data_IF_238178239322
#
_entry.id   IF_238178239322
#
_cell.length_a   1.000
_cell.length_b   1.000
_cell.length_c   1.000
_cell.angle_alpha   90.00
_cell.angle_beta   90.00
_cell.angle_gamma   90.00
#
_symmetry.space_group_name_H-M   'P 1'
#
loop_
_entity.id
_entity.type
_entity.pdbx_description
1 polymer ?
#
# COMPACT_ATOMS: atom_id res chain seq x y z
N UNK A 1 37.27 6.64 -40.25
CA UNK A 1 35.89 6.53 -40.27
C UNK A 1 35.70 5.32 -39.86
N UNK A 2 36.34 4.39 -39.43
CA UNK A 2 35.47 2.99 -38.58
C UNK A 2 35.48 3.34 -37.45
N UNK A 3 35.74 4.05 -36.11
CA UNK A 3 35.81 4.82 -35.27
C UNK A 3 34.23 5.47 -34.65
N UNK A 4 34.03 6.25 -35.89
CA UNK A 4 33.04 6.92 -35.85
C UNK A 4 31.84 6.38 -36.32
N UNK A 5 31.48 5.41 -36.92
CA UNK A 5 30.79 4.19 -37.34
C UNK A 5 30.52 2.79 -36.13
N UNK A 6 31.65 2.63 -35.41
CA UNK A 6 31.49 2.01 -34.18
C UNK A 6 30.64 2.49 -33.32
N UNK A 7 31.13 4.08 -32.87
CA UNK A 7 30.22 4.22 -32.35
C UNK A 7 28.31 5.05 -31.76
N UNK A 8 28.50 5.46 -33.42
CA UNK A 8 27.04 5.67 -33.90
C UNK A 8 26.11 4.33 -34.03
N UNK A 9 27.11 2.73 -34.37
CA UNK A 9 26.51 1.69 -34.14
C UNK A 9 25.96 1.09 -32.82
N UNK A 10 26.89 1.44 -31.67
CA UNK A 10 26.33 1.09 -30.68
C UNK A 10 25.71 2.16 -29.81
N UNK A 11 25.32 2.99 -29.66
CA UNK A 11 24.39 3.94 -29.69
C UNK A 11 22.88 3.32 -29.85
N UNK A 12 22.74 2.82 -31.76
CA UNK A 12 21.87 2.96 -32.00
C UNK A 12 21.40 1.30 -31.68
N UNK A 13 21.99 0.59 -31.66
CA UNK A 13 22.03 -0.91 -31.05
C UNK A 13 21.30 -0.80 -29.43
N UNK A 14 21.65 0.22 -28.46
CA UNK A 14 20.80 0.33 -27.32
C UNK A 14 19.59 0.78 -27.51
N UNK A 15 19.72 1.80 -28.28
CA UNK A 15 18.41 2.61 -28.89
C UNK A 15 17.23 1.77 -29.13
N UNK A 16 17.88 0.69 -30.00
CA UNK A 16 17.24 -0.34 -30.77
C UNK A 16 15.83 -1.25 -29.56
N UNK A 17 17.35 -1.80 -28.72
CA UNK A 17 16.55 -2.21 -27.53
C UNK A 17 15.45 -1.99 -27.15
N UNK A 18 16.29 -0.72 -26.40
CA UNK A 18 14.92 0.12 -25.76
C UNK A 18 13.80 0.36 -26.76
N UNK A 19 13.65 0.79 -27.42
CA UNK A 19 12.59 0.70 -28.39
C UNK A 19 11.55 -0.57 -28.72
N UNK A 20 12.77 -1.99 -28.76
CA UNK A 20 11.60 -3.45 -28.74
C UNK A 20 10.93 -3.38 -27.72
N UNK A 21 11.95 -3.44 -26.52
CA UNK A 21 11.52 -3.50 -25.06
C UNK A 21 9.83 -2.45 -24.42
N UNK A 22 10.51 -1.48 -25.39
CA UNK A 22 9.16 -0.51 -25.02
C UNK A 22 7.91 -1.08 -25.83
N UNK A 23 8.03 -1.37 -27.19
CA UNK A 23 7.28 -1.80 -28.22
C UNK A 23 6.41 -3.24 -27.80
N UNK A 24 7.35 -4.51 -27.07
CA UNK A 24 6.64 -5.33 -26.59
C UNK A 24 5.55 -5.35 -25.19
N UNK A 25 6.08 -4.34 -24.67
CA UNK A 25 5.52 -3.93 -23.40
C UNK A 25 3.99 -3.45 -24.25
N UNK A 26 4.27 -2.20 -24.65
CA UNK A 26 3.00 -1.82 -25.20
C UNK A 26 2.13 -3.13 -26.20
N UNK A 27 2.07 -4.08 -26.54
CA UNK A 27 1.94 -5.08 -27.59
C UNK A 27 1.41 -5.87 -26.90
N UNK A 28 1.96 -6.06 -25.37
CA UNK A 28 0.81 -7.44 -23.98
C UNK A 28 -0.09 -6.56 -23.55
N UNK A 29 -0.04 -4.78 -23.61
CA UNK A 29 -1.41 -4.35 -23.13
C UNK A 29 -2.59 -4.25 -24.13
N UNK A 30 -2.63 -4.55 -25.23
CA UNK A 30 -3.53 -4.76 -26.36
C UNK A 30 -4.85 -5.76 -26.88
N UNK A 31 -4.20 -6.52 -25.25
CA UNK A 31 -5.61 -7.87 -25.67
C UNK A 31 -6.26 -7.64 -24.70
N UNK A 32 -8.04 -7.26 -25.98
CA UNK A 32 -9.15 -6.99 -24.96
C UNK A 32 -9.46 -7.85 -23.94
N UNK A 33 -9.82 -7.74 -23.30
CA UNK A 33 -10.45 -8.63 -22.03
C UNK A 33 -11.20 -9.22 -22.33
N UNK A 34 -11.99 -10.26 -22.01
CA UNK A 34 -12.85 -11.08 -22.76
C UNK A 34 -14.54 -11.03 -22.13
N UNK A 35 -14.34 -10.04 -21.23
CA UNK A 35 -15.50 -9.64 -20.39
C UNK A 35 -16.23 -8.22 -21.10
N UNK A 36 -17.98 -7.93 -20.50
CA UNK A 36 -18.09 -6.76 -20.60
C UNK A 36 -17.50 -5.91 -20.49
N UNK A 37 -17.06 -4.60 -21.22
CA UNK A 37 -16.55 -3.21 -20.99
C UNK A 37 -16.90 -2.77 -19.46
N UNK A 38 -18.13 -2.91 -18.83
CA UNK A 38 -18.60 -2.33 -17.66
C UNK A 38 -18.43 -3.28 -16.67
N UNK A 39 -17.90 -4.63 -16.31
CA UNK A 39 -18.05 -5.25 -15.41
C UNK A 39 -16.80 -4.99 -14.17
N UNK A 40 -17.46 -4.79 -13.23
CA UNK A 40 -16.59 -4.46 -12.09
C UNK A 40 -16.93 -5.30 -10.81
N UNK A 41 -15.96 -5.73 -10.37
CA UNK A 41 -15.90 -6.07 -9.28
C UNK A 41 -15.73 -5.93 -7.52
N UNK A 42 -16.24 -6.35 -6.75
CA UNK A 42 -15.67 -5.65 -5.27
C UNK A 42 -14.31 -5.70 -4.88
N UNK A 43 -13.85 -4.66 -4.03
CA UNK A 43 -12.53 -4.66 -3.95
C UNK A 43 -12.27 -5.63 -2.54
N UNK A 44 -11.06 -6.76 -3.26
CA UNK A 44 -10.69 -7.57 -1.59
C UNK A 44 -10.01 -6.90 -0.72
N UNK A 45 -9.74 -7.63 0.26
CA UNK A 45 -8.56 -7.02 1.35
C UNK A 45 -6.91 -6.86 0.92
N UNK A 46 -7.14 -5.41 0.90
CA UNK A 46 -5.81 -4.91 0.10
C UNK A 46 -5.80 -4.55 -1.30
N UNK A 47 -6.85 -4.33 -1.78
CA UNK A 47 -7.05 -3.89 -3.17
C UNK A 47 -6.11 -2.72 -3.79
N UNK A 48 -6.04 -1.83 -2.74
CA UNK A 48 -5.36 -0.93 -3.35
C UNK A 48 -3.69 -0.78 -2.68
N UNK A 49 -3.17 -1.69 -2.00
CA UNK A 49 -1.97 -2.43 -1.81
C UNK A 49 -1.88 -3.11 -2.54
N UNK A 50 -2.38 -4.10 -3.14
CA UNK A 50 -1.82 -5.07 -4.84
C UNK A 50 -1.67 -4.09 -5.66
N UNK A 51 -2.67 -3.27 -5.95
CA UNK A 51 -2.33 -2.11 -7.11
C UNK A 51 -0.83 -1.79 -6.52
N UNK A 52 -0.48 -1.03 -5.52
CA UNK A 52 0.17 -0.11 -5.69
C UNK A 52 1.39 -1.36 -5.58
N UNK A 53 1.58 -2.39 -5.23
CA UNK A 53 2.43 -3.34 -5.48
C UNK A 53 3.03 -4.10 -7.04
N UNK A 54 1.65 -4.06 -7.41
CA UNK A 54 2.07 -4.14 -8.81
C UNK A 54 2.63 -3.19 -9.93
N UNK A 55 2.19 -1.68 -9.43
CA UNK A 55 2.79 -0.45 -10.08
C UNK A 55 4.53 -0.36 -9.55
N UNK A 56 4.83 -0.84 -8.29
CA UNK A 56 5.97 -0.88 -7.72
C UNK A 56 7.06 -2.06 -8.57
N UNK A 57 6.45 -3.26 -8.78
CA UNK A 57 7.24 -4.13 -9.44
C UNK A 57 7.49 -3.57 -10.95
N UNK A 58 6.58 -2.91 -11.14
CA UNK A 58 6.89 -2.26 -12.50
C UNK A 58 7.86 -0.82 -12.65
N UNK A 59 7.89 -0.20 -11.67
CA UNK A 59 9.29 0.55 -11.50
C UNK A 59 9.87 0.38 -10.83
N UNK A 60 10.04 -1.08 -9.97
CA UNK A 60 11.78 -1.36 -9.91
C UNK A 60 11.82 -2.11 -11.69
N UNK A 61 10.89 -2.58 -11.69
CA UNK A 61 11.62 -3.34 -13.72
C UNK A 61 12.25 -1.92 -14.53
N UNK A 62 11.46 -0.56 -14.44
CA UNK A 62 12.24 0.17 -14.92
C UNK A 62 13.45 1.04 -14.70
N UNK A 63 13.51 1.19 -13.01
CA UNK A 63 14.71 1.54 -12.55
C UNK A 63 15.41 0.76 -12.69
N UNK A 64 15.73 -1.12 -13.03
CA UNK A 64 16.77 -1.72 -12.88
C UNK A 64 17.01 -1.61 -14.89
N UNK A 65 16.00 -1.21 -15.84
CA UNK A 65 16.37 -1.16 -16.98
C UNK A 65 17.66 -0.11 -17.40
N UNK A 66 16.81 1.32 -16.59
CA UNK A 66 17.90 2.34 -16.54
C UNK A 66 18.96 2.57 -15.92
N UNK A 67 18.92 1.57 -14.62
CA UNK A 67 20.13 1.22 -13.86
C UNK A 67 21.31 0.57 -14.55
N UNK A 68 21.02 0.04 -15.69
CA UNK A 68 21.76 -0.74 -16.95
C UNK A 68 22.24 0.36 -17.83
N UNK A 69 21.47 1.00 -18.63
CA UNK A 69 20.99 1.53 -19.73
C UNK A 69 22.22 2.75 -19.68
N UNK A 70 21.77 3.63 -18.80
CA UNK A 70 22.35 4.94 -18.79
C UNK A 70 23.70 5.18 -17.76
N UNK A 71 24.26 4.46 -17.23
CA UNK A 71 25.60 4.26 -17.34
C UNK A 71 26.67 3.64 -18.30
N UNK A 72 26.02 2.85 -18.81
CA UNK A 72 26.70 1.93 -20.25
C UNK A 72 26.70 3.31 -21.35
N UNK A 73 25.51 3.79 -21.32
CA UNK A 73 25.32 4.61 -22.48
C UNK A 73 26.47 5.79 -22.12
N UNK A 74 26.65 6.02 -20.75
CA UNK A 74 27.22 7.78 -20.59
C UNK A 74 28.88 6.93 -20.29
N UNK A 75 29.31 5.77 -20.03
CA UNK A 75 30.44 5.70 -20.51
C UNK A 75 31.22 5.48 -21.94
N UNK A 76 29.72 4.56 -22.67
CA UNK A 76 30.01 4.30 -24.38
C UNK A 76 30.53 6.10 -24.92
N UNK A 77 29.50 6.82 -24.61
CA UNK A 77 29.41 8.03 -25.40
C UNK A 77 30.92 8.83 -24.61
N UNK A 78 30.92 9.04 -23.54
CA UNK A 78 32.78 9.72 -22.73
C UNK A 78 33.35 8.66 -23.77
N UNK A 79 33.75 7.64 -23.97
CA UNK A 79 35.14 6.84 -24.45
C UNK A 79 34.93 7.40 -26.39
N UNK A 80 33.90 7.61 -26.54
CA UNK A 80 33.72 7.93 -28.00
C UNK A 80 34.56 9.41 -28.61
N UNK A 81 33.35 10.26 -27.14
CA UNK A 81 34.61 11.60 -27.21
C UNK A 81 35.72 11.81 -27.10
N UNK A 82 36.26 11.35 -25.90
CA UNK A 82 38.14 10.79 -25.96
C UNK A 82 38.30 10.71 -26.88
N UNK A 83 38.01 9.54 -27.85
CA UNK A 83 38.63 9.00 -29.13
C UNK A 83 38.88 10.24 -29.84
N UNK A 84 38.54 11.28 -29.96
CA UNK A 84 38.25 12.65 -30.93
C UNK A 84 39.30 13.62 -30.27
N UNK A 85 40.03 13.17 -29.34
CA UNK A 85 41.04 14.35 -28.82
C UNK A 85 42.20 13.52 -28.56
N UNK A 86 43.27 14.25 -28.49
CA UNK A 86 44.55 13.79 -28.14
C UNK A 86 45.34 15.03 -26.39
N UNK A 87 46.30 14.18 -26.50
CA UNK A 87 47.01 14.84 -25.28
C UNK A 87 46.15 14.84 -23.68
N UNK A 88 46.70 16.23 -22.89
CA UNK A 88 45.70 15.77 -21.79
C UNK A 88 44.49 16.14 -21.59
N UNK A 89 43.25 16.47 -22.34
CA UNK A 89 41.95 16.98 -22.34
C UNK A 89 41.22 15.21 -22.69
N UNK A 90 42.15 14.60 -23.35
CA UNK A 90 41.68 12.80 -23.12
C UNK A 90 41.37 12.22 -22.12
N UNK A 91 42.82 12.75 -21.71
CA UNK A 91 43.23 11.88 -20.19
C UNK A 91 41.77 12.18 -19.14
N UNK A 92 41.39 13.33 -19.18
CA UNK A 92 40.92 13.88 -18.23
C UNK A 92 39.13 13.59 -18.33
N UNK A 93 38.96 13.99 -19.55
CA UNK A 93 37.57 13.16 -20.35
C UNK A 93 37.44 11.66 -19.86
N UNK A 94 38.39 10.91 -20.10
CA UNK A 94 37.93 9.69 -19.63
C UNK A 94 37.96 9.40 -18.35
N UNK A 95 38.72 9.91 -17.72
CA UNK A 95 38.46 9.74 -16.21
C UNK A 95 37.29 10.44 -15.61
N UNK A 96 36.51 11.60 -16.24
CA UNK A 96 35.25 11.92 -15.94
C UNK A 96 34.51 11.07 -16.05
N UNK A 97 34.46 11.05 -17.54
CA UNK A 97 33.46 9.60 -17.90
C UNK A 97 33.42 8.72 -16.96
N UNK A 98 34.67 8.05 -16.63
CA UNK A 98 34.52 6.75 -15.56
C UNK A 98 33.91 6.87 -14.41
N UNK A 99 34.46 8.10 -13.63
CA UNK A 99 33.49 8.69 -12.45
C UNK A 99 32.15 8.89 -12.64
N UNK A 100 31.86 9.51 -13.87
CA UNK A 100 30.22 9.48 -14.10
C UNK A 100 29.53 8.27 -14.04
N UNK A 101 29.98 7.30 -14.53
CA UNK A 101 29.38 5.98 -14.58
C UNK A 101 29.60 5.60 -13.50
N UNK A 102 30.59 5.21 -12.93
CA UNK A 102 30.53 4.76 -11.11
C UNK A 102 29.10 5.62 -10.49
N UNK A 103 29.64 7.12 -10.52
CA UNK A 103 28.57 7.48 -9.66
C UNK A 103 27.11 7.57 -9.88
N UNK A 104 26.44 7.09 -11.73
CA UNK A 104 25.38 6.64 -12.02
C UNK A 104 25.06 5.36 -11.52
N UNK A 105 25.99 4.24 -11.34
CA UNK A 105 25.54 2.99 -10.82
C UNK A 105 25.27 3.09 -9.49
N UNK A 106 26.23 4.10 -8.59
CA UNK A 106 25.66 4.02 -7.54
C UNK A 106 24.26 4.71 -6.86
N UNK A 107 23.84 5.70 -7.76
CA UNK A 107 22.78 6.39 -7.72
C UNK A 107 21.36 5.24 -7.55
N UNK A 108 21.47 4.65 -9.27
CA UNK A 108 20.68 4.30 -9.32
C UNK A 108 20.38 3.22 -9.05
N UNK A 109 21.66 2.24 -8.30
CA UNK A 109 21.61 0.80 -7.45
C UNK A 109 20.80 1.43 -6.05
N UNK A 110 21.39 2.37 -5.05
CA UNK A 110 20.36 2.80 -4.21
C UNK A 110 18.81 3.56 -4.33
N UNK A 111 18.23 4.00 -5.64
CA UNK A 111 17.34 4.38 -5.98
C UNK A 111 16.00 2.82 -6.47
N UNK A 112 16.82 2.26 -7.30
CA UNK A 112 16.14 0.44 -6.94
C UNK A 112 15.86 -0.40 -5.96
N UNK A 113 17.14 -0.17 -4.69
CA UNK A 113 17.11 -0.01 -3.69
C UNK A 113 15.81 0.22 -2.88
N UNK A 114 15.75 1.33 -2.77
CA UNK A 114 14.97 2.30 -1.90
C UNK A 114 13.48 1.89 -2.40
N UNK A 115 12.74 1.71 -3.73
CA UNK A 115 11.61 0.89 -4.55
C UNK A 115 11.56 -0.05 -3.84
N UNK A 116 12.49 -1.21 -3.74
CA UNK A 116 12.38 -2.61 -3.50
C UNK A 116 11.77 -2.30 -2.14
N UNK A 117 12.91 -1.73 -1.36
CA UNK A 117 12.30 -1.76 0.17
C UNK A 117 10.68 -1.40 0.79
N UNK A 118 10.29 -0.36 -0.01
CA UNK A 118 9.03 0.27 -0.30
C UNK A 118 8.20 -0.78 -0.79
N UNK A 119 8.59 -1.55 -2.05
CA UNK A 119 7.41 -2.79 -2.55
C UNK A 119 6.98 -4.10 -1.11
N UNK A 120 8.58 -4.43 0.00
CA UNK A 120 8.32 -5.15 0.52
C UNK A 120 7.34 -4.75 1.71
N UNK A 121 7.54 -3.49 1.70
CA UNK A 121 6.74 -3.15 2.98
C UNK A 121 5.52 -3.00 2.58
N UNK A 122 5.04 -2.42 1.78
CA UNK A 122 3.73 -2.67 0.98
C UNK A 122 3.10 -3.96 0.85
N UNK A 123 3.87 -4.83 0.28
CA UNK A 123 3.35 -6.33 0.45
C UNK A 123 3.24 -7.01 1.80
N UNK A 124 4.33 -6.38 2.94
CA UNK A 124 3.63 -6.90 4.01
C UNK A 124 2.72 -5.92 5.00
N UNK A 125 1.99 -4.90 4.65
CA UNK A 125 0.91 -4.35 4.72
C UNK A 125 -0.21 -5.39 3.92
N UNK A 126 -0.18 -5.44 2.96
CA UNK A 126 -1.16 -6.48 2.09
C UNK A 126 -1.65 -7.73 2.60
N UNK A 127 -0.26 -8.07 2.89
CA UNK A 127 -0.58 -9.76 4.36
C UNK A 127 -1.47 -9.46 5.04
N UNK A 128 -0.60 -8.38 5.63
CA UNK A 128 -1.32 -7.68 7.39
C UNK A 128 -3.44 -8.13 7.19
N UNK A 129 -3.65 -6.98 6.26
CA UNK A 129 -5.14 -6.76 5.58
C UNK A 129 -5.37 -8.13 5.54
N UNK A 130 -5.20 -9.56 4.61
CA UNK A 130 -5.29 -10.43 4.28
C UNK A 130 -5.98 -11.42 5.26
N UNK A 131 -4.87 -11.03 6.37
CA UNK A 131 -4.63 -12.01 7.51
C UNK A 131 -6.15 -11.68 8.55
N UNK A 132 -6.38 -9.87 8.40
CA UNK A 132 -7.39 -10.12 9.39
C UNK A 132 -8.51 -10.12 8.61
N UNK A 133 -8.78 -10.04 7.43
CA UNK A 133 -9.87 -10.91 6.10
C UNK A 133 -10.18 -11.98 6.89
N UNK A 134 -9.58 -12.60 6.75
CA UNK A 134 -9.67 -14.40 7.09
C UNK A 134 -10.09 -14.38 8.42
N UNK A 135 -10.08 -13.63 9.74
CA UNK A 135 -10.86 -13.34 11.00
C UNK A 135 -12.25 -12.80 10.42
N UNK A 136 -12.11 -11.93 9.64
CA UNK A 136 -13.68 -11.68 9.64
C UNK A 136 -14.45 -12.71 9.04
N UNK A 137 -14.06 -13.64 8.04
CA UNK A 137 -15.13 -14.07 7.38
C UNK A 137 -16.29 -14.99 7.94
N UNK A 138 -15.91 -15.79 9.67
CA UNK A 138 -16.84 -16.08 10.17
C UNK A 138 -17.77 -15.09 10.38
N UNK A 139 -17.86 -13.79 10.40
CA UNK A 139 -18.80 -12.79 10.54
C UNK A 139 -19.93 -13.26 10.03
N UNK A 140 -19.64 -13.08 8.45
CA UNK A 140 -20.57 -13.41 7.27
C UNK A 140 -21.39 -13.92 7.69
N UNK A 141 -21.24 -15.60 7.98
CA UNK A 141 -22.04 -16.44 8.27
C UNK A 141 -23.26 -16.17 9.20
N UNK A 142 -22.79 -15.04 10.36
CA UNK A 142 -23.67 -14.69 11.49
C UNK A 142 -24.81 -13.72 10.84
N UNK A 143 -24.48 -13.21 10.22
CA UNK A 143 -25.49 -12.18 9.60
C UNK A 143 -24.81 -10.58 9.35
N UNK A 144 -23.62 -10.73 9.40
CA UNK A 144 -22.36 -9.07 8.82
C UNK A 144 -22.47 -9.26 7.81
N UNK A 145 -22.53 -8.16 7.37
CA UNK A 145 -21.61 -7.72 6.49
C UNK A 145 -20.07 -6.78 5.90
N UNK A 146 -19.21 -7.50 5.43
CA UNK A 146 -17.40 -7.31 5.52
C UNK A 146 -17.77 -6.88 3.82
N UNK A 147 -16.78 -5.61 4.52
CA UNK A 147 -16.04 -4.63 3.46
C UNK A 147 -15.05 -4.34 3.55
N UNK A 148 -13.83 -4.44 2.70
CA UNK A 148 -12.52 -4.12 2.48
C UNK A 148 -12.23 -2.95 1.67
N UNK A 149 -11.16 -2.39 2.30
CA UNK A 149 -10.47 -1.29 0.74
C UNK A 149 -11.50 -0.47 0.26
N UNK A 150 -12.61 -0.06 1.66
CA UNK A 150 -13.27 1.10 1.31
C UNK A 150 -13.23 2.19 1.43
N UNK A 151 -13.04 3.36 -0.25
CA UNK A 151 -12.71 4.31 -0.74
C UNK A 151 -13.37 5.57 0.60
N UNK A 152 -12.89 6.27 0.97
CA UNK A 152 -13.56 7.69 1.81
C UNK A 152 -13.84 8.72 0.76
N UNK A 153 -13.16 8.66 -0.51
CA UNK A 153 -13.34 9.45 -1.75
C UNK A 153 -12.54 10.69 -1.53
N UNK A 154 -13.28 11.61 -2.69
CA UNK A 154 -12.10 12.91 -2.42
C UNK A 154 -12.50 13.33 -1.31
N UNK A 155 -10.95 13.73 -0.54
CA UNK A 155 -11.20 15.07 0.41
C UNK A 155 -12.35 16.72 0.15
N UNK A 156 -12.75 17.25 0.96
CA UNK A 156 -12.85 18.10 0.32
C UNK A 156 -12.10 19.23 0.56
N UNK A 157 -12.34 20.11 -0.80
CA UNK A 157 -11.16 20.80 -1.61
C UNK A 157 -10.25 21.65 -0.63
N UNK A 158 -10.79 21.87 0.91
CA UNK A 158 -10.11 22.63 1.92
C UNK A 158 -8.94 21.93 2.59
N UNK A 159 -9.04 20.37 2.08
CA UNK A 159 -7.95 19.61 2.68
C UNK A 159 -7.01 19.35 2.27
N UNK A 160 -6.06 19.50 3.02
CA UNK A 160 -4.96 18.73 2.80
C UNK A 160 -4.20 17.34 2.69
N UNK A 161 -5.28 16.45 3.08
CA UNK A 161 -5.33 15.11 3.18
C UNK A 161 -5.43 14.64 1.95
N UNK A 162 -4.23 13.36 1.77
CA UNK A 162 -4.56 12.85 0.24
C UNK A 162 -5.43 11.67 0.71
N UNK A 163 -6.53 11.60 -0.37
CA UNK A 163 -7.66 10.37 -0.36
C UNK A 163 -7.43 8.78 0.23
N UNK A 164 -7.75 8.20 1.37
CA UNK A 164 -7.29 7.06 2.02
C UNK A 164 -8.61 5.91 2.10
N UNK A 165 -8.16 4.89 2.22
CA UNK A 165 -9.22 3.95 2.22
C UNK A 165 -9.12 3.07 3.66
N UNK A 166 -10.34 2.89 4.13
CA UNK A 166 -11.12 1.88 5.23
C UNK A 166 -10.39 0.68 5.05
N UNK A 167 -9.32 -0.21 5.94
CA UNK A 167 -8.60 -1.57 5.05
C UNK A 167 -9.98 -2.28 5.51
N UNK A 168 -11.29 -2.36 6.65
CA UNK A 168 -12.05 -3.11 6.59
C UNK A 168 -13.61 -2.28 7.46
N UNK A 169 -14.20 -2.85 6.67
CA UNK A 169 -15.78 -2.43 7.37
C UNK A 169 -16.48 -3.23 7.45
N UNK A 170 -17.08 -3.68 9.17
CA UNK A 170 -18.25 -4.29 9.26
C UNK A 170 -19.63 -3.70 9.59
N UNK A 171 -20.67 -4.41 9.26
CA UNK A 171 -21.83 -3.96 9.37
C UNK A 171 -22.51 -5.01 10.06
N UNK A 172 -23.57 -5.13 11.11
CA UNK A 172 -24.19 -5.87 11.56
C UNK A 172 -24.96 -5.64 12.87
N UNK A 173 -25.97 -6.56 13.29
CA UNK A 173 -26.73 -6.54 14.06
C UNK A 173 -26.23 -5.87 15.73
N UNK A 174 -24.72 -5.72 15.56
CA UNK A 174 -23.81 -5.23 16.92
C UNK A 174 -23.76 -3.83 16.70
N UNK A 175 -23.84 -3.50 15.28
CA UNK A 175 -23.41 -1.96 14.35
C UNK A 175 -22.58 -2.07 13.62
N UNK A 176 -21.84 -0.93 13.37
CA UNK A 176 -21.23 -0.77 12.38
C UNK A 176 -19.53 -0.89 13.24
N UNK A 177 -18.38 -1.32 12.44
CA UNK A 177 -17.03 -1.28 13.02
C UNK A 177 -16.36 -0.68 11.96
N UNK A 178 -14.92 -0.07 11.64
CA UNK A 178 -14.15 0.26 11.05
C UNK A 178 -12.56 -0.37 11.43
N UNK A 179 -12.30 -1.11 10.97
CA UNK A 179 -11.14 -1.73 11.37
C UNK A 179 -9.89 -0.94 10.71
N UNK A 180 -8.69 -0.84 11.05
CA UNK A 180 -7.67 -0.09 10.63
C UNK A 180 -6.35 -0.96 10.76
N UNK A 181 -5.54 -1.64 9.83
CA UNK A 181 -4.91 -2.99 10.06
C UNK A 181 -3.18 -2.31 10.34
N UNK A 182 -2.79 -2.65 11.45
CA UNK A 182 -1.22 -2.09 10.80
C UNK A 182 -0.38 -3.30 11.41
N UNK A 183 0.46 -3.49 10.49
CA UNK A 183 1.47 -4.57 10.19
C UNK A 183 2.60 -3.85 10.15
N UNK A 184 3.66 -3.80 11.20
CA UNK A 184 4.71 -3.81 12.05
C UNK A 184 5.62 -4.74 11.96
N UNK A 185 7.01 -4.35 11.63
CA UNK A 185 8.40 -5.47 11.90
C UNK A 185 8.44 -5.60 13.32
N UNK A 186 8.90 -6.68 13.94
CA UNK A 186 9.09 -6.79 15.19
C UNK A 186 10.92 -6.19 14.95
N UNK A 187 11.26 -5.02 15.63
CA UNK A 187 12.58 -4.67 15.21
C UNK A 187 13.49 -5.10 16.84
N UNK A 188 14.36 -4.48 17.66
CA UNK A 188 15.33 -4.66 18.66
C UNK A 188 14.32 -4.12 19.59
N UNK A 189 14.01 -5.35 20.92
CA UNK A 189 13.35 -4.25 22.27
C UNK A 189 14.75 -3.81 22.88
N UNK A 190 14.19 -2.67 23.48
CA UNK A 190 14.50 -1.91 24.55
C UNK A 190 14.57 -2.90 25.58
N UNK A 191 15.52 -2.30 27.00
CA UNK A 191 15.62 -3.28 28.11
C UNK A 191 13.82 -2.72 28.79
N UNK A 192 13.53 -4.61 28.79
CA UNK A 192 12.11 -4.43 29.63
C UNK A 192 11.24 -4.11 28.43
N UNK A 193 11.21 -4.54 27.85
CA UNK A 193 10.33 -4.49 26.69
C UNK A 193 10.57 -5.88 25.87
N UNK A 194 9.14 -6.72 25.77
CA UNK A 194 9.59 -7.80 25.10
C UNK A 194 9.01 -7.75 23.54
N UNK A 195 10.19 -8.26 22.60
CA UNK A 195 10.19 -7.98 21.19
C UNK A 195 8.92 -8.01 20.77
N UNK A 196 7.64 -8.90 20.94
CA UNK A 196 6.59 -9.17 20.25
C UNK A 196 4.95 -8.66 20.92
N UNK A 197 5.33 -7.79 22.28
CA UNK A 197 3.92 -7.17 22.54
C UNK A 197 4.09 -5.78 22.00
N UNK A 198 2.97 -5.27 22.48
CA UNK A 198 2.78 -3.92 22.03
C UNK A 198 1.92 -3.76 23.48
N UNK A 199 2.29 -2.44 24.37
CA UNK A 199 1.24 -2.29 25.46
C UNK A 199 0.07 -0.70 24.82
N UNK A 200 -0.93 -1.22 25.58
CA UNK A 200 -1.97 -0.01 25.35
C UNK A 200 -2.30 0.48 26.61
N UNK A 201 -2.34 1.80 26.67
CA UNK A 201 -2.52 2.12 28.03
C UNK A 201 -3.65 3.11 28.18
N UNK A 202 -4.83 2.92 26.92
CA UNK A 202 -5.88 3.74 26.61
C UNK A 202 -5.20 4.88 26.09
N UNK A 203 -4.71 5.27 25.49
CA UNK A 203 -4.10 6.59 25.11
C UNK A 203 -2.73 6.63 24.29
N UNK A 204 -2.25 5.49 24.36
CA UNK A 204 -0.82 5.48 23.66
C UNK A 204 -0.28 4.26 23.29
N UNK A 205 0.44 3.94 22.50
CA UNK A 205 1.22 2.52 22.00
C UNK A 205 2.61 2.29 22.14
N UNK A 206 2.82 1.67 22.89
CA UNK A 206 4.25 0.97 23.48
C UNK A 206 5.17 0.11 23.10
N UNK A 207 5.70 0.44 21.77
CA UNK A 207 6.38 -0.93 20.89
C UNK A 207 7.47 -0.83 21.46
N UNK A 208 8.21 -2.16 21.67
CA UNK A 208 9.68 -2.75 21.50
C UNK A 208 10.34 -1.11 21.63
N UNK A 209 10.64 -0.69 20.72
CA UNK A 209 11.69 0.40 20.38
C UNK A 209 10.92 1.79 20.64
N UNK A 210 9.70 2.13 21.26
CA UNK A 210 9.24 3.78 21.11
C UNK A 210 7.86 3.61 20.97
N UNK A 211 7.48 4.68 21.62
CA UNK A 211 5.53 5.07 21.48
C UNK A 211 4.70 5.85 20.33
N UNK A 212 4.11 5.40 20.15
CA UNK A 212 3.61 6.08 18.73
C UNK A 212 1.79 6.34 19.16
N UNK A 213 1.26 7.43 18.58
CA UNK A 213 -0.50 7.24 18.73
C UNK A 213 -0.82 7.14 17.38
N UNK A 214 0.25 7.23 15.72
CA UNK A 214 -0.55 7.22 14.75
C UNK A 214 -1.49 6.65 14.41
N UNK A 215 -1.63 4.77 14.66
CA UNK A 215 -2.42 4.28 14.29
C UNK A 215 -3.60 4.55 15.11
N UNK A 216 -3.66 4.77 16.12
CA UNK A 216 -4.74 5.50 16.97
C UNK A 216 -5.83 6.18 16.64
N UNK A 217 -4.90 7.19 16.04
CA UNK A 217 -5.64 8.82 15.76
C UNK A 217 -5.63 8.31 14.10
N UNK A 218 -5.26 7.68 13.42
CA UNK A 218 -5.74 6.91 11.77
C UNK A 218 -7.12 6.10 12.36
N UNK A 219 -7.37 5.13 13.13
CA UNK A 219 -8.47 4.48 13.42
C UNK A 219 -10.02 5.41 14.01
N UNK A 220 -9.35 6.73 14.55
CA UNK A 220 -10.67 7.27 14.90
C UNK A 220 -10.90 8.52 13.94
N UNK A 221 -10.20 8.54 13.31
CA UNK A 221 -10.60 9.80 11.99
C UNK A 221 -11.27 8.88 11.08
N UNK A 222 -11.54 7.19 10.66
CA UNK A 222 -11.89 6.58 9.69
C UNK A 222 -13.18 6.22 10.49
N UNK A 223 -13.55 6.57 11.60
CA UNK A 223 -14.51 6.07 11.97
C UNK A 223 -15.10 7.19 12.26
N UNK A 224 -15.06 8.19 12.63
CA UNK A 224 -15.51 9.75 12.42
C UNK A 224 -15.89 9.71 10.53
N UNK A 225 -15.17 9.70 10.04
CA UNK A 225 -15.52 9.70 8.50
C UNK A 225 -16.61 8.95 7.96
N UNK A 226 -16.26 7.95 8.93
CA UNK A 226 -17.46 6.39 8.10
C UNK A 226 -18.79 6.94 8.86
N UNK A 227 -19.18 7.28 10.19
CA UNK A 227 -19.78 8.14 11.12
C UNK A 227 -20.84 9.18 10.38
N UNK A 228 -20.01 10.12 10.17
CA UNK A 228 -20.37 11.30 9.46
C UNK A 228 -20.93 10.67 7.67
N UNK A 229 -20.23 10.28 7.15
CA UNK A 229 -20.82 9.54 5.91
C UNK A 229 -22.18 8.78 6.11
N UNK A 230 -22.45 8.02 6.80
CA UNK A 230 -23.44 7.39 6.94
C UNK A 230 -24.61 7.80 7.74
N UNK A 231 -24.37 9.11 8.29
CA UNK A 231 -25.18 9.96 8.89
C UNK A 231 -25.99 10.93 7.87
N UNK A 232 -24.96 11.11 6.48
CA UNK A 232 -25.51 11.84 5.72
C UNK A 232 -26.45 11.10 4.42
N UNK A 233 -25.99 9.66 4.69
CA UNK A 233 -27.17 9.02 3.97
C UNK A 233 -27.94 8.24 4.17
N UNK A 234 -28.55 8.58 5.65
CA UNK A 234 -29.49 7.50 6.10
C UNK A 234 -30.20 8.87 6.97
N UNK A 235 -29.93 10.33 7.34
CA UNK A 235 -30.39 10.92 7.75
C UNK A 235 -30.58 10.87 9.14
N UNK A 236 -29.50 10.03 9.77
CA UNK A 236 -29.69 9.69 11.47
C UNK A 236 -27.94 9.45 11.61
N UNK A 237 -27.95 9.73 13.08
CA UNK A 237 -26.88 9.00 13.10
C UNK A 237 -26.07 7.76 13.73
N UNK A 238 -25.40 7.34 13.00
CA UNK A 238 -24.97 5.53 13.26
C UNK A 238 -23.75 5.26 13.99
N UNK A 239 -23.60 5.03 15.47
CA UNK A 239 -22.17 4.91 16.15
C UNK A 239 -21.28 3.88 15.10
N UNK A 240 -20.28 4.35 14.88
CA UNK A 240 -19.27 3.38 14.60
C UNK A 240 -18.13 3.02 15.45
N UNK A 241 -17.58 1.60 15.47
CA UNK A 241 -16.75 1.68 16.58
C UNK A 241 -15.43 1.43 15.69
N UNK A 242 -13.92 2.11 16.17
CA UNK A 242 -13.45 2.26 15.63
C UNK A 242 -12.31 1.28 16.41
N UNK A 243 -11.84 0.04 15.29
CA UNK A 243 -11.04 -1.05 15.89
C UNK A 243 -9.70 -0.54 15.25
N UNK A 244 -8.61 -1.19 16.05
CA UNK A 244 -7.05 -0.67 15.76
C UNK A 244 -6.48 -2.70 15.93
N UNK A 245 -5.83 -3.22 14.52
CA UNK A 245 -5.77 -4.34 14.80
C UNK A 245 -3.95 -4.65 14.12
N UNK A 246 -3.64 -5.05 15.33
CA UNK A 246 -2.02 -5.78 14.90
C UNK A 246 -1.63 -7.39 14.41
N UNK A 247 -1.78 -7.87 13.51
CA UNK A 247 -1.33 -9.35 13.24
C UNK A 247 -0.04 -9.40 13.61
N UNK A 248 0.05 -10.76 13.96
CA UNK A 248 1.52 -10.74 14.71
C UNK A 248 1.86 -10.70 16.00
N UNK A 249 1.18 -9.23 16.31
CA UNK A 249 1.60 -8.88 18.15
C UNK A 249 0.36 -9.19 19.10
N UNK A 250 1.42 -9.59 20.02
CA UNK A 250 0.58 -9.99 22.09
C UNK A 250 0.08 -8.28 22.08
N UNK A 251 -1.00 -8.29 22.72
CA UNK A 251 -1.53 -6.87 22.50
C UNK A 251 -1.56 -6.84 24.43
N UNK A 252 -1.16 -6.31 25.62
CA UNK A 252 -0.95 -6.14 26.52
C UNK A 252 -1.76 -4.40 26.67
N UNK A 253 -2.98 -4.97 27.11
CA UNK A 253 -3.99 -3.77 27.84
C UNK A 253 -3.84 -3.22 29.02
N UNK A 254 -3.73 -2.45 29.47
CA UNK A 254 -3.06 -1.69 30.99
C UNK A 254 -4.71 -0.60 31.06
N UNK A 255 -5.57 -0.08 29.92
CA UNK A 255 -6.78 0.85 30.49
C UNK A 255 -7.62 0.21 29.00
N UNK A 256 -8.79 0.87 29.40
CA UNK A 256 -9.77 0.99 28.25
C UNK A 256 -9.44 2.17 27.32
N UNK A 257 -9.66 2.56 26.05
CA UNK A 257 -9.81 3.86 25.20
C UNK A 257 -10.63 3.69 24.27
N UNK A 258 -10.79 5.17 23.52
CA UNK A 258 -11.79 5.52 22.49
C UNK A 258 -11.76 3.80 21.32
N UNK A 259 -10.16 4.03 21.30
CA UNK A 259 -10.50 2.89 19.93
C UNK A 259 -9.45 1.35 20.70
N UNK A 260 -10.43 0.42 20.30
CA UNK A 260 -10.58 -0.67 21.28
C UNK A 260 -9.07 -1.52 19.99
N UNK A 261 -7.90 -1.68 20.41
CA UNK A 261 -6.63 -2.37 20.16
C UNK A 261 -6.91 -4.19 20.01
N UNK A 262 -6.33 -4.39 19.38
CA UNK A 262 -6.31 -6.14 19.21
C UNK A 262 -5.64 -6.96 18.43
N UNK A 263 -5.43 -7.90 18.68
CA UNK A 263 -5.03 -9.14 17.64
C UNK A 263 -5.98 -9.38 17.05
N UNK A 264 -5.55 -9.73 15.68
CA UNK A 264 -6.78 -10.44 14.80
C UNK A 264 -7.26 -11.69 15.36
N UNK A 265 -6.88 -12.39 15.83
CA UNK A 265 -8.42 -13.67 16.49
C UNK A 265 -9.26 -12.98 17.58
N UNK A 266 -8.70 -11.51 17.84
CA UNK A 266 -9.98 -11.23 19.00
C UNK A 266 -11.13 -10.70 18.33
N UNK A 267 -11.02 -10.80 17.49
CA UNK A 267 -11.79 -9.59 16.42
C UNK A 267 -13.24 -10.59 16.45
N UNK A 268 -13.51 -11.66 15.90
CA UNK A 268 -14.62 -12.13 16.38
C UNK A 268 -15.50 -12.35 17.60
N UNK A 269 -15.29 -11.81 18.55
CA UNK A 269 -15.27 -12.10 19.80
C UNK A 269 -15.83 -10.49 20.20
N UNK A 270 -14.76 -9.43 19.73
CA UNK A 270 -15.02 -8.33 19.25
C UNK A 270 -15.70 -7.41 19.30
N UNK A 271 -16.40 -7.98 17.99
CA UNK A 271 -17.92 -7.47 17.30
C UNK A 271 -18.98 -8.35 17.25
N UNK A 272 -18.77 -9.68 17.74
CA UNK A 272 -20.25 -10.18 18.32
C UNK A 272 -20.37 -10.48 19.69
N UNK A 273 -21.45 -9.51 20.13
CA UNK A 273 -21.81 -9.32 21.19
C UNK A 273 -22.17 -10.98 21.31
N UNK A 274 -21.89 -11.22 23.42
CA UNK A 274 -22.64 -12.35 23.91
C UNK A 274 -24.16 -11.91 23.83
N UNK A 275 -24.94 -13.17 23.37
CA UNK A 275 -26.15 -13.85 22.98
C UNK A 275 -27.22 -13.07 23.55
N UNK A 276 -27.16 -12.00 24.92
CA UNK A 276 -27.81 -11.43 25.50
C UNK A 276 -27.93 -9.90 25.14
N UNK A 277 -27.04 -9.59 24.40
CA UNK A 277 -27.22 -7.98 24.06
C UNK A 277 -27.95 -7.65 23.04
N UNK A 278 -28.57 -6.33 23.20
CA UNK A 278 -29.74 -6.22 22.28
C UNK A 278 -28.85 -5.55 20.92
N UNK A 279 -30.12 -6.10 19.59
CA UNK A 279 -29.52 -5.85 18.39
C UNK A 279 -29.65 -4.11 18.28
N UNK A 280 -28.23 -3.69 18.12
CA UNK A 280 -28.27 -2.36 17.69
C UNK A 280 -28.59 -1.58 16.24
N UNK A 281 -28.60 -2.42 15.41
CA UNK A 281 -29.19 -2.22 13.89
C UNK A 281 -30.02 -3.15 13.59
N UNK A 282 -31.24 -2.78 12.70
CA UNK A 282 -32.38 -3.65 12.50
C UNK A 282 -31.55 -4.26 11.22
N UNK A 283 -32.25 -5.35 10.29
CA UNK A 283 -31.76 -5.87 9.19
C UNK A 283 -31.97 -4.76 7.96
N UNK A 284 -33.04 -3.94 7.99
CA UNK A 284 -32.84 -3.42 7.11
C UNK A 284 -32.22 -2.44 7.02
N UNK A 285 -31.90 -1.57 8.51
CA UNK A 285 -30.89 -0.69 8.15
C UNK A 285 -29.21 -1.20 7.66
N UNK A 286 -29.00 -2.34 8.68
CA UNK A 286 -27.70 -2.90 7.95
C UNK A 286 -27.69 -3.18 6.26
N UNK A 287 -29.24 -4.01 5.47
CA UNK A 287 -29.10 -3.97 4.21
C UNK A 287 -28.90 -2.74 3.41
N UNK A 288 -29.72 -1.48 4.41
CA UNK A 288 -29.03 0.12 3.75
C UNK A 288 -27.99 0.52 3.82
N UNK A 289 -26.98 -0.05 4.61
CA UNK A 289 -25.87 0.34 5.00
C UNK A 289 -25.10 -0.56 4.11
N UNK A 290 -25.16 -1.95 3.77
CA UNK A 290 -24.34 -2.69 2.64
C UNK A 290 -23.95 -2.26 1.65
N UNK A 291 -25.24 -1.78 1.09
CA UNK A 291 -25.78 -0.96 -0.50
C UNK A 291 -24.83 0.17 -0.43
N UNK A 292 -25.27 0.86 0.39
CA UNK A 292 -24.09 2.09 0.11
C UNK A 292 -22.47 1.78 -0.10
N UNK A 293 -22.21 0.99 1.10
CA UNK A 293 -20.44 0.28 0.91
C UNK A 293 -20.30 -0.21 -0.58
N UNK A 294 -21.15 -1.64 -0.98
CA UNK A 294 -20.88 -2.08 -2.11
C UNK A 294 -20.88 -1.35 -2.98
N UNK A 295 -21.84 -0.17 -3.49
CA UNK A 295 -21.71 0.55 -4.22
C UNK A 295 -19.92 1.50 -4.35
N UNK A 296 -19.96 1.84 -3.00
CA UNK A 296 -18.70 2.58 -3.51
C UNK A 296 -17.19 1.53 -3.55
N UNK A 297 -17.30 0.30 -2.85
CA UNK A 297 -16.34 -0.87 -3.40
C UNK A 297 -16.54 -1.45 -4.44
N UNK A 298 -17.36 -1.07 -5.55
CA UNK A 298 -17.84 -1.81 -6.94
C UNK A 298 -16.52 -1.25 -8.30
N UNK A 299 -15.74 -1.16 -7.96
CA UNK A 299 -14.83 -0.13 -8.62
C UNK A 299 -13.37 -1.26 -9.31
N UNK A 300 -13.36 -2.14 -8.92
CA UNK A 300 -11.94 -3.23 -9.49
C UNK A 300 -12.45 -3.46 -11.22
N UNK A 301 -11.89 -2.69 -12.01
CA UNK A 301 -11.83 -3.15 -13.13
C UNK A 301 -10.33 -4.13 -13.90
N UNK A 302 -10.36 -4.55 -14.83
CA UNK A 302 -9.53 -5.69 -15.44
C UNK A 302 -8.10 -4.80 -16.15
#
# INVERSE_FOLDING_TARGET
MSTTLFGFGYVLFFLGIFALLLFLKKRSRQDRAPFPENTRLLRGPGESLRRRVAELDEKITESVLAGLLVPVITLGTGFYITALLEGWPRVGLASLSLVAFLGLLVVMARRSLAKVEQRRNTALGLFGERVVAEQLEPLKTAGYRVFHDVPSGDPPAWSTQPPYNLDHVVVGPAGVFAIETKTRRKGRARVGFMAHEIIYDGRALSYPWGEDRHGLDQALRQAEWLATHLQHQLGRPIPVHPLLVFPGWMIIRKAAGVVNVLNPRELPAAIMPASSQPEVLDSATVDRIARQLEARCRDVEL
#
